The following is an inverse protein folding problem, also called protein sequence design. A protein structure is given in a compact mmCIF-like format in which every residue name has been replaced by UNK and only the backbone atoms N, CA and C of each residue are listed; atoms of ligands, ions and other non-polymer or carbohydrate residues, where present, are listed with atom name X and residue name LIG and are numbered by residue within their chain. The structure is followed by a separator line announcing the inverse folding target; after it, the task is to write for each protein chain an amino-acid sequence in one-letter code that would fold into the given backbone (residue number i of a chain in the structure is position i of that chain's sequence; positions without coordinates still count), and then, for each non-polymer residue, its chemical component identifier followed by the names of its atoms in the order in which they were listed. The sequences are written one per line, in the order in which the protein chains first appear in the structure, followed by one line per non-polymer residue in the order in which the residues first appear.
data_IF_734741885863
#
_entry.id   IF_734741885863
#
_cell.length_a   1.000
_cell.length_b   1.000
_cell.length_c   1.000
_cell.angle_alpha   90.00
_cell.angle_beta   90.00
_cell.angle_gamma   90.00
#
_symmetry.space_group_name_H-M   'P 1'
#
loop_
_entity.id
_entity.type
_entity.pdbx_description
1 polymer ?
#
# COMPACT_ATOMS: atom_id res chain seq x y z
N UNK A 1 -7.72 22.67 5.96
CA UNK A 1 -6.58 23.87 5.74
C UNK A 1 -5.51 22.86 4.78
N UNK A 2 -5.57 21.73 4.16
CA UNK A 2 -4.60 21.38 3.22
C UNK A 2 -5.25 20.84 1.65
N UNK A 3 -6.66 20.58 1.95
CA UNK A 3 -7.41 21.12 0.95
C UNK A 3 -7.99 22.51 0.48
N UNK A 4 -8.42 22.86 0.94
CA UNK A 4 -8.61 24.23 0.72
C UNK A 4 -7.35 25.13 0.33
N UNK A 5 -6.06 25.51 0.79
CA UNK A 5 -5.02 25.25 -0.41
C UNK A 5 -4.73 24.90 -1.75
N UNK A 6 -5.32 23.84 -1.95
CA UNK A 6 -4.97 23.32 -3.91
C UNK A 6 -6.77 23.52 -4.04
N UNK A 7 -7.85 23.57 -3.68
CA UNK A 7 -8.59 24.18 -4.08
C UNK A 7 -8.80 25.31 -4.37
N UNK A 8 -7.94 26.48 -3.86
CA UNK A 8 -8.09 27.23 -3.87
C UNK A 8 -6.34 27.70 -5.66
N UNK A 9 -5.72 26.96 -5.32
CA UNK A 9 -4.64 26.88 -6.54
C UNK A 9 -5.62 26.31 -7.53
N UNK A 10 -6.29 25.41 -7.58
CA UNK A 10 -6.88 24.65 -9.11
C UNK A 10 -7.99 26.16 -9.57
N UNK A 11 -8.76 27.19 -8.47
CA UNK A 11 -9.34 28.23 -8.63
C UNK A 11 -8.87 29.06 -9.45
N UNK A 12 -7.19 29.49 -8.99
CA UNK A 12 -6.24 30.87 -9.43
C UNK A 12 -5.76 29.65 -10.79
N UNK A 13 -5.78 28.61 -11.51
CA UNK A 13 -5.28 27.67 -12.31
C UNK A 13 -6.35 28.02 -13.40
N UNK A 14 -7.80 27.67 -12.74
CA UNK A 14 -9.10 28.29 -13.96
C UNK A 14 -9.10 29.67 -14.51
N UNK A 15 -9.14 30.23 -13.38
CA UNK A 15 -8.84 31.72 -13.39
C UNK A 15 -7.98 32.26 -14.83
N UNK A 16 -6.88 31.85 -14.59
CA UNK A 16 -5.71 31.90 -15.42
C UNK A 16 -5.73 31.61 -16.85
N UNK A 17 -6.62 30.20 -16.98
CA UNK A 17 -6.84 29.19 -18.20
C UNK A 17 -8.04 30.43 -18.65
N UNK A 18 -8.89 30.70 -18.04
CA UNK A 18 -10.30 31.82 -18.62
C UNK A 18 -9.88 33.10 -19.10
N UNK A 19 -8.58 33.64 -18.60
CA UNK A 19 -7.89 35.15 -18.93
C UNK A 19 -7.18 35.11 -20.19
N UNK A 20 -6.59 33.57 -20.15
CA UNK A 20 -5.63 33.41 -22.02
C UNK A 20 -6.94 33.37 -22.90
N UNK A 21 -8.04 32.58 -22.54
CA UNK A 21 -9.26 32.43 -23.65
C UNK A 21 -9.52 33.70 -24.26
N UNK A 22 -9.96 34.46 -23.39
CA UNK A 22 -10.40 36.17 -23.25
C UNK A 22 -9.16 36.98 -23.66
N UNK A 23 -7.75 36.66 -24.04
CA UNK A 23 -6.83 37.83 -24.49
C UNK A 23 -5.96 38.25 -23.57
N UNK A 24 -6.92 38.51 -22.33
CA UNK A 24 -6.52 39.40 -20.92
C UNK A 24 -4.93 38.81 -20.28
N UNK A 25 -4.37 37.66 -20.97
CA UNK A 25 -2.82 37.47 -20.81
C UNK A 25 -2.57 37.07 -22.03
N UNK A 26 -1.64 37.91 -22.63
CA UNK A 26 -0.56 37.66 -23.30
C UNK A 26 -0.10 36.20 -23.30
N UNK A 27 0.03 35.43 -24.57
CA UNK A 27 0.62 34.10 -24.61
C UNK A 27 2.13 34.24 -24.56
N UNK A 28 2.38 35.26 -25.41
CA UNK A 28 4.36 35.49 -25.13
C UNK A 28 4.43 35.80 -23.68
N UNK A 29 4.05 36.70 -22.68
CA UNK A 29 4.36 36.18 -21.05
C UNK A 29 4.35 35.16 -20.72
N UNK A 30 3.67 34.23 -21.31
CA UNK A 30 4.31 32.96 -20.27
C UNK A 30 5.19 31.71 -21.28
N UNK A 31 4.88 32.04 -22.46
CA UNK A 31 5.83 31.19 -23.46
C UNK A 31 7.36 31.74 -23.34
N UNK A 32 8.67 30.61 -23.47
CA UNK A 32 10.03 30.79 -23.54
C UNK A 32 9.86 29.80 -24.69
N UNK A 33 10.73 30.28 -26.19
CA UNK A 33 11.04 29.86 -27.19
C UNK A 33 9.54 29.17 -27.83
N UNK A 34 8.58 29.39 -27.73
CA UNK A 34 7.37 28.99 -28.28
C UNK A 34 6.73 27.60 -27.35
N UNK A 35 7.37 27.73 -26.17
CA UNK A 35 6.65 26.96 -25.12
C UNK A 35 6.88 27.30 -23.88
N UNK A 36 5.68 26.72 -23.10
CA UNK A 36 4.97 27.14 -21.75
C UNK A 36 6.37 26.97 -20.95
N UNK A 37 6.66 28.29 -20.16
CA UNK A 37 7.52 28.27 -19.24
C UNK A 37 7.04 27.94 -17.73
N UNK A 38 6.95 26.84 -17.61
CA UNK A 38 6.51 26.36 -15.90
C UNK A 38 6.61 26.95 -15.12
N UNK A 39 7.53 27.80 -15.10
CA UNK A 39 8.41 28.61 -14.15
C UNK A 39 7.55 29.82 -14.09
N UNK A 40 7.85 30.81 -15.13
CA UNK A 40 6.51 31.99 -15.42
C UNK A 40 5.03 31.25 -15.14
N UNK A 41 5.00 30.35 -14.98
CA UNK A 41 3.01 29.87 -14.73
C UNK A 41 3.38 29.78 -13.51
N UNK A 42 4.02 28.97 -12.95
CA UNK A 42 4.17 29.20 -11.13
C UNK A 42 4.53 30.14 -10.63
N UNK A 43 5.17 31.16 -11.38
CA UNK A 43 5.42 32.63 -10.56
C UNK A 43 3.78 33.75 -10.56
N UNK A 44 3.04 33.77 -11.44
CA UNK A 44 1.96 33.92 -12.25
C UNK A 44 0.56 33.39 -11.24
N UNK A 45 0.84 31.83 -10.95
CA UNK A 45 -0.15 31.26 -9.60
C UNK A 45 0.54 31.92 -8.24
N UNK A 46 1.86 31.73 -8.21
CA UNK A 46 2.18 32.75 -7.03
C UNK A 46 1.86 33.89 -6.92
N UNK A 47 1.65 34.86 -7.32
CA UNK A 47 1.08 36.23 -7.23
C UNK A 47 -0.21 36.42 -7.18
N UNK A 48 -0.97 35.21 -7.24
CA UNK A 48 -2.60 35.86 -7.34
C UNK A 48 -3.17 34.47 -5.76
N UNK A 49 -2.30 33.80 -5.09
CA UNK A 49 -2.16 33.35 -4.37
C UNK A 49 -1.74 33.94 -2.77
N UNK A 50 -2.48 33.79 -1.70
CA UNK A 50 -1.98 34.44 -0.04
C UNK A 50 -0.91 33.68 0.23
N UNK A 51 0.59 34.39 0.96
CA UNK A 51 1.39 33.74 1.25
C UNK A 51 1.54 32.19 1.73
N UNK A 52 0.12 31.44 2.57
CA UNK A 52 0.23 30.57 3.39
C UNK A 52 -0.27 29.48 2.34
N UNK A 53 -0.94 29.92 1.08
CA UNK A 53 -0.61 28.54 -0.24
C UNK A 53 0.36 28.83 -1.13
N UNK A 54 1.62 29.25 -0.90
CA UNK A 54 2.58 29.51 -2.30
C UNK A 54 3.28 27.88 -1.81
N UNK A 55 3.54 27.13 -0.28
CA UNK A 55 4.69 26.43 -0.22
C UNK A 55 4.41 25.08 -1.06
N UNK A 56 2.89 24.92 -1.56
CA UNK A 56 2.63 23.84 -2.71
C UNK A 56 3.16 23.95 -3.35
N UNK A 57 3.70 24.96 -4.06
CA UNK A 57 4.18 24.99 -5.72
C UNK A 57 5.43 25.06 -5.61
N UNK A 58 6.52 24.74 -4.25
CA UNK A 58 7.78 24.78 -4.78
C UNK A 58 8.57 23.81 -6.28
N UNK A 59 8.87 24.57 -7.09
CA UNK A 59 9.47 23.61 -8.11
C UNK A 59 9.04 23.11 -9.05
N UNK A 60 9.45 22.90 -10.53
CA UNK A 60 9.04 23.01 -11.51
C UNK A 60 7.75 21.74 -12.24
N UNK A 61 8.22 20.60 -10.89
CA UNK A 61 7.60 19.52 -11.29
C UNK A 61 5.82 19.37 -10.09
N UNK A 62 5.64 20.70 -9.64
CA UNK A 62 5.01 20.69 -8.79
C UNK A 62 3.44 20.52 -9.16
N UNK A 63 2.98 21.07 -10.56
CA UNK A 63 2.00 20.84 -11.23
C UNK A 63 1.51 19.38 -11.97
N UNK A 64 2.74 19.02 -12.38
CA UNK A 64 3.22 17.74 -12.93
C UNK A 64 2.48 16.65 -12.11
N UNK A 65 2.94 16.60 -10.36
CA UNK A 65 2.64 15.90 -9.34
C UNK A 65 1.37 15.76 -8.88
N UNK A 66 0.46 16.97 -9.06
CA UNK A 66 -0.45 17.21 -8.37
C UNK A 66 -1.95 16.78 -9.00
N UNK A 67 -2.50 15.57 -8.52
CA UNK A 67 -3.30 15.00 -9.62
C UNK A 67 -4.56 15.96 -10.03
N UNK A 68 -5.00 17.07 -8.71
CA UNK A 68 -5.91 18.42 -9.19
C UNK A 68 -5.48 19.25 -10.30
N UNK A 69 -4.06 19.80 -10.01
CA UNK A 69 -3.71 20.71 -10.99
C UNK A 69 -2.87 20.11 -12.37
N UNK A 70 -2.72 19.29 -12.56
CA UNK A 70 -1.99 18.25 -13.62
C UNK A 70 -3.19 18.70 -14.94
N UNK A 71 -4.77 18.36 -14.97
CA UNK A 71 -5.56 18.64 -16.27
C UNK A 71 -5.21 20.25 -16.44
N UNK A 72 -5.90 21.06 -15.46
CA UNK A 72 -5.82 22.75 -15.80
C UNK A 72 -4.24 22.80 -16.31
N UNK A 73 -3.44 22.04 -15.86
CA UNK A 73 -2.17 22.95 -15.78
C UNK A 73 -1.93 22.17 -17.89
N UNK A 74 -2.27 21.26 -18.17
CA UNK A 74 -2.29 20.58 -19.40
C UNK A 74 -3.37 21.55 -20.67
N UNK A 75 -4.41 22.14 -20.05
CA UNK A 75 -5.21 22.66 -20.80
C UNK A 75 -4.76 24.24 -20.91
N UNK A 76 -3.83 24.90 -20.19
CA UNK A 76 -3.04 25.83 -20.30
C UNK A 76 -1.96 26.15 -21.59
N UNK A 77 -1.50 24.99 -21.20
CA UNK A 77 -0.23 24.25 -21.69
C UNK A 77 -0.62 24.09 -23.36
N UNK A 78 -2.00 23.44 -23.98
CA UNK A 78 -2.37 23.11 -25.08
C UNK A 78 -2.88 24.62 -26.21
N UNK A 79 -3.72 25.54 -25.02
CA UNK A 79 -4.10 26.51 -25.25
C UNK A 79 -2.80 27.60 -26.05
N UNK A 80 -1.89 28.09 -25.04
CA UNK A 80 -0.76 28.65 -25.73
C UNK A 80 0.04 28.37 -26.46
N UNK A 81 0.24 27.15 -27.12
CA UNK A 81 1.01 26.46 -27.53
C UNK A 81 0.68 26.83 -28.61
N UNK A 82 -0.47 26.62 -29.17
CA UNK A 82 -1.08 26.32 -30.24
C UNK A 82 -1.61 24.93 -30.49
N UNK A 83 -1.22 23.74 -29.67
CA UNK A 83 -1.47 22.81 -29.36
C UNK A 83 -3.10 22.41 -30.05
N UNK A 84 -3.16 23.04 -31.15
CA UNK A 84 -4.69 22.46 -32.00
C UNK A 84 -4.84 21.17 -32.31
N UNK A 85 -5.80 19.74 -31.86
CA UNK A 85 -5.69 18.77 -32.01
C UNK A 85 -5.22 18.91 -33.51
N UNK A 86 -5.67 19.38 -34.31
CA UNK A 86 -5.14 19.65 -35.79
C UNK A 86 -4.00 19.65 -36.36
N UNK A 87 -3.26 19.68 -35.42
CA UNK A 87 -1.56 20.37 -35.68
C UNK A 87 -0.67 18.84 -35.20
N UNK A 88 -1.01 18.08 -34.08
CA UNK A 88 -0.39 16.96 -33.59
C UNK A 88 -1.02 15.71 -34.85
N UNK A 89 -2.16 15.84 -35.20
CA UNK A 89 -2.87 14.63 -35.82
C UNK A 89 -2.33 14.90 -37.48
N UNK A 90 -2.15 16.35 -37.68
CA UNK A 90 -1.40 16.72 -38.91
C UNK A 90 0.18 15.98 -39.05
N UNK A 91 0.69 15.88 -37.82
CA UNK A 91 2.30 15.30 -38.13
C UNK A 91 2.65 13.59 -37.39
N UNK A 92 1.15 13.19 -37.16
CA UNK A 92 0.93 12.27 -36.21
C UNK A 92 1.85 11.28 -36.51
N UNK A 93 2.04 10.97 -38.28
CA UNK A 93 3.28 10.09 -38.68
C UNK A 93 4.82 10.17 -38.34
N UNK A 94 4.63 11.53 -38.02
CA UNK A 94 6.24 11.82 -38.25
C UNK A 94 6.59 11.71 -37.08
N UNK A 95 5.47 12.25 -35.98
CA UNK A 95 5.90 11.97 -34.63
C UNK A 95 6.15 10.33 -34.58
N UNK A 96 5.41 9.85 -34.89
CA UNK A 96 5.78 8.03 -34.61
C UNK A 96 6.96 7.62 -35.19
N UNK A 97 7.33 8.26 -36.51
CA UNK A 97 8.94 8.07 -36.98
C UNK A 97 9.64 8.13 -36.27
N UNK A 98 9.62 9.37 -35.66
CA UNK A 98 10.43 10.47 -34.98
C UNK A 98 11.00 9.73 -33.62
N UNK A 99 9.75 8.74 -33.01
CA UNK A 99 9.71 7.91 -31.75
C UNK A 99 11.00 6.50 -32.36
N UNK A 100 10.69 6.13 -33.03
CA UNK A 100 11.39 5.18 -33.60
C UNK A 100 12.97 5.27 -33.68
N UNK A 101 12.97 6.90 -34.33
CA UNK A 101 14.40 7.02 -34.93
C UNK A 101 15.20 7.37 -33.60
N UNK A 102 14.20 7.95 -32.41
CA UNK A 102 15.26 8.26 -31.03
C UNK A 102 15.58 7.08 -30.71
N UNK A 103 14.80 5.62 -30.50
CA UNK A 103 15.27 4.32 -30.29
C UNK A 103 16.76 3.99 -31.12
N UNK A 104 16.82 4.26 -32.41
CA UNK A 104 17.47 3.35 -33.19
C UNK A 104 18.34 4.04 -34.00
N UNK A 105 18.65 6.00 -34.08
CA UNK A 105 19.20 6.03 -34.20
C UNK A 105 20.20 7.31 -34.16
N UNK A 106 21.03 8.20 -34.53
CA UNK A 106 21.70 9.24 -33.64
C UNK A 106 21.20 10.64 -34.04
N UNK A 107 21.00 11.32 -32.74
CA UNK A 107 20.61 12.89 -32.75
C UNK A 107 20.75 13.05 -34.10
N UNK A 108 21.63 13.07 -34.77
CA UNK A 108 22.22 14.01 -36.45
C UNK A 108 21.01 13.35 -37.67
N UNK A 109 20.77 12.36 -37.25
CA UNK A 109 19.92 11.85 -38.10
C UNK A 109 18.59 12.70 -37.92
N UNK A 110 18.07 12.43 -36.57
CA UNK A 110 16.58 13.25 -35.96
C UNK A 110 16.64 14.19 -36.35
N UNK A 111 17.60 15.15 -35.95
CA UNK A 111 17.57 16.31 -36.39
C UNK A 111 17.25 17.07 -38.20
N UNK A 112 18.28 16.08 -38.98
CA UNK A 112 17.85 16.24 -40.09
C UNK A 112 16.52 15.42 -40.75
N UNK A 113 16.14 14.29 -40.40
CA UNK A 113 14.87 14.35 -40.30
C UNK A 113 13.61 15.63 -40.16
N UNK A 114 13.87 16.41 -38.88
CA UNK A 114 13.01 17.37 -38.34
C UNK A 114 13.12 18.58 -39.35
N UNK A 115 14.57 18.68 -39.72
CA UNK A 115 14.71 20.08 -40.36
C UNK A 115 14.06 20.04 -41.81
N UNK A 116 14.21 18.77 -42.13
CA UNK A 116 13.97 18.44 -43.78
C UNK A 116 12.08 18.24 -43.82
N UNK A 117 11.57 17.87 -43.19
CA UNK A 117 10.05 17.16 -43.12
C UNK A 117 9.27 18.09 -42.13
N UNK A 118 9.51 18.96 -41.70
CA UNK A 118 7.97 19.48 -40.18
C UNK A 118 8.77 21.33 -41.04
N UNK A 119 7.86 21.80 -41.13
CA UNK A 119 7.80 23.29 -40.75
C UNK A 119 8.50 23.93 -39.64
N UNK A 120 9.73 24.53 -40.13
CA UNK A 120 9.82 25.54 -38.42
C UNK A 120 9.41 25.89 -37.48
N UNK A 121 8.25 26.49 -37.93
CA UNK A 121 7.51 26.79 -36.69
C UNK A 121 6.76 25.55 -36.23
N UNK A 122 7.00 24.17 -36.73
CA UNK A 122 6.30 23.28 -36.07
C UNK A 122 7.12 22.25 -35.37
N UNK A 123 8.58 22.82 -35.76
CA UNK A 123 9.70 21.69 -35.07
C UNK A 123 9.83 21.68 -34.27
N UNK A 124 9.71 22.27 -33.18
CA UNK A 124 10.13 21.77 -31.65
C UNK A 124 8.48 21.50 -31.10
N UNK A 125 7.75 21.96 -31.11
CA UNK A 125 6.21 20.91 -30.83
C UNK A 125 6.47 19.50 -31.25
N UNK A 126 6.73 19.36 -32.88
CA UNK A 126 6.89 17.93 -32.78
C UNK A 126 7.65 17.09 -32.44
N UNK A 127 9.17 17.52 -32.28
CA UNK A 127 10.51 17.11 -31.55
C UNK A 127 10.02 17.01 -30.48
N UNK A 128 9.27 17.68 -29.56
CA UNK A 128 9.09 17.51 -27.60
C UNK A 128 8.00 16.89 -27.94
N UNK A 129 7.00 16.79 -28.60
CA UNK A 129 5.55 15.15 -28.46
C UNK A 129 6.10 13.68 -28.72
N UNK A 130 7.64 13.98 -29.88
CA UNK A 130 8.40 12.49 -30.06
C UNK A 130 9.19 12.49 -29.15
N UNK A 131 9.56 12.98 -28.00
CA UNK A 131 10.41 12.95 -27.10
C UNK A 131 11.70 13.00 -27.64
N UNK A 132 12.18 13.52 -28.89
CA UNK A 132 13.18 13.90 -28.84
C UNK A 132 14.51 14.89 -28.65
N UNK A 133 15.32 14.19 -27.74
CA UNK A 133 16.46 15.35 -26.57
C UNK A 133 15.86 14.49 -25.55
N UNK A 134 16.63 14.14 -24.93
CA UNK A 134 16.30 12.80 -23.50
C UNK A 134 16.31 13.78 -22.49
N UNK A 135 17.19 15.05 -22.25
CA UNK A 135 16.92 15.95 -21.05
C UNK A 135 15.81 17.24 -21.23
N UNK A 136 14.72 16.94 -22.16
CA UNK A 136 13.75 17.69 -22.21
C UNK A 136 12.53 17.11 -22.85
N UNK A 137 12.33 15.83 -22.48
CA UNK A 137 11.04 15.10 -22.75
C UNK A 137 10.04 15.92 -22.05
N UNK A 138 8.82 16.66 -23.06
CA UNK A 138 7.96 17.08 -22.19
C UNK A 138 6.45 16.32 -21.73
N UNK A 139 6.28 15.21 -21.23
CA UNK A 139 5.75 14.82 -20.39
C UNK A 139 4.42 15.03 -20.51
N UNK A 140 4.03 16.60 -20.89
CA UNK A 140 2.56 16.56 -20.73
C UNK A 140 2.04 15.95 -22.23
N UNK A 141 2.54 16.03 -22.96
CA UNK A 141 2.24 15.37 -24.36
C UNK A 141 2.14 14.29 -24.78
N UNK A 142 2.68 13.43 -23.22
CA UNK A 142 2.42 12.06 -24.17
C UNK A 142 1.16 11.29 -23.64
N UNK A 143 0.70 10.05 -24.30
CA UNK A 143 -0.54 9.78 -23.38
C UNK A 143 0.13 8.80 -22.51
N UNK A 144 -1.00 8.24 -21.66
CA UNK A 144 -1.14 7.52 -20.26
C UNK A 144 -0.21 6.19 -20.60
N UNK A 145 -0.42 5.83 -21.94
CA UNK A 145 0.52 4.38 -22.68
C UNK A 145 2.21 4.49 -22.61
N UNK A 146 2.30 5.74 -23.47
CA UNK A 146 3.18 6.04 -23.57
C UNK A 146 4.22 6.05 -22.46
N UNK A 147 3.53 7.28 -21.47
CA UNK A 147 4.45 7.40 -20.49
C UNK A 147 4.47 5.85 -19.50
N UNK A 148 3.58 5.23 -19.33
CA UNK A 148 4.09 3.63 -18.85
C UNK A 148 4.89 3.49 -19.40
N UNK A 149 4.91 2.99 -20.53
CA UNK A 149 6.27 2.23 -21.40
C UNK A 149 7.22 3.15 -21.11
N UNK A 150 7.58 4.28 -20.80
CA UNK A 150 9.11 4.53 -20.43
C UNK A 150 9.38 4.46 -19.25
N UNK A 151 8.45 3.74 -18.35
CA UNK A 151 8.44 2.89 -16.86
C UNK A 151 8.80 1.77 -16.96
N UNK A 152 8.86 1.03 -18.03
CA UNK A 152 9.51 -0.70 -18.43
C UNK A 152 11.01 -1.00 -17.77
N UNK A 153 10.64 -2.03 -17.25
CA UNK A 153 11.91 -2.63 -16.31
C UNK A 153 12.43 -1.73 -15.30
N UNK A 154 11.42 -0.66 -14.35
CA UNK A 154 11.63 0.01 -13.33
C UNK A 154 10.92 -1.00 -11.93
N UNK A 155 11.93 -0.92 -11.32
CA UNK A 155 11.88 -2.40 -9.83
C UNK A 155 10.90 -1.70 -8.82
N UNK A 156 10.77 -0.16 -8.75
CA UNK A 156 10.04 0.81 -7.88
C UNK A 156 9.48 2.16 -8.57
N UNK A 157 8.48 2.77 -7.75
CA UNK A 157 8.14 4.24 -7.72
C UNK A 157 8.90 4.69 -7.66
N UNK A 158 9.87 4.41 -6.42
CA UNK A 158 10.97 5.18 -5.69
C UNK A 158 12.49 5.15 -6.55
N UNK A 159 12.93 4.33 -7.27
CA UNK A 159 13.55 4.62 -8.64
C UNK A 159 13.03 4.87 -9.35
N UNK A 160 12.01 4.86 -9.94
CA UNK A 160 11.45 6.11 -10.56
C UNK A 160 11.74 7.55 -10.19
N UNK A 161 11.45 8.05 -8.84
CA UNK A 161 11.56 9.49 -8.44
C UNK A 161 12.90 9.84 -8.67
N UNK A 162 13.75 8.83 -8.37
CA UNK A 162 15.19 8.82 -8.19
C UNK A 162 15.93 9.22 -9.66
N UNK A 163 15.47 7.88 -10.18
CA UNK A 163 16.46 7.80 -11.64
C UNK A 163 15.59 8.91 -12.87
N UNK A 164 14.01 8.47 -12.57
CA UNK A 164 13.52 9.99 -13.54
C UNK A 164 11.89 10.82 -12.67
N UNK A 165 12.60 11.80 -12.10
CA UNK A 165 11.83 12.35 -11.46
C UNK A 165 10.71 13.28 -12.17
N UNK A 166 10.82 13.31 -13.08
CA UNK A 166 9.79 14.13 -14.34
C UNK A 166 8.53 12.56 -14.75
N UNK A 167 9.44 11.41 -14.63
CA UNK A 167 8.19 10.66 -15.28
C UNK A 167 7.49 10.37 -13.97
N UNK A 168 7.65 10.23 -12.95
CA UNK A 168 7.51 9.94 -11.75
C UNK A 168 6.30 11.15 -11.27
N UNK A 169 7.00 12.37 -11.69
CA UNK A 169 5.55 13.13 -11.02
C UNK A 169 4.59 13.44 -12.04
N UNK A 170 4.63 12.95 -13.30
CA UNK A 170 3.61 12.84 -13.95
C UNK A 170 2.77 11.24 -13.91
N UNK A 171 3.30 10.63 -13.44
CA UNK A 171 2.54 9.20 -13.42
C UNK A 171 1.71 9.43 -12.36
N UNK A 172 2.19 10.21 -10.63
CA UNK A 172 1.29 10.64 -10.02
C UNK A 172 0.32 11.79 -10.44
N UNK A 173 0.87 12.42 -10.92
CA UNK A 173 -0.52 13.70 -11.46
C UNK A 173 -1.24 12.78 -12.19
N UNK A 174 -1.62 12.25 -12.89
CA UNK A 174 -2.35 11.33 -13.70
C UNK A 174 -3.13 9.85 -13.42
N UNK A 175 -2.53 9.88 -12.01
CA UNK A 175 -3.22 9.17 -11.17
C UNK A 175 -2.59 7.49 -11.48
N UNK A 176 -1.63 6.94 -12.36
CA UNK A 176 -1.68 5.95 -13.05
C UNK A 176 -0.34 5.08 -12.80
N UNK A 177 -0.45 5.09 -11.05
CA UNK A 177 -0.31 4.42 -10.21
C UNK A 177 -0.19 2.85 -9.85
N UNK A 178 -1.53 2.77 -10.31
CA UNK A 178 -2.23 1.27 -10.63
C UNK A 178 -1.32 0.77 -11.63
N UNK A 179 -1.86 1.12 -13.30
CA UNK A 179 -1.52 0.83 -14.24
C UNK A 179 0.30 0.45 -14.17
N UNK A 180 1.32 1.33 -13.81
CA UNK A 180 2.12 1.20 -13.44
C UNK A 180 2.67 -0.14 -12.60
N UNK A 181 1.75 -0.27 -11.52
CA UNK A 181 2.37 -1.77 -10.84
C UNK A 181 1.88 -2.95 -11.49
N UNK A 182 0.79 -2.59 -12.04
CA UNK A 182 -0.20 -4.00 -13.01
C UNK A 182 0.99 -4.23 -13.91
N UNK A 183 2.04 -3.41 -15.05
CA UNK A 183 2.31 -3.57 -15.65
C UNK A 183 4.16 -3.81 -14.93
N UNK A 184 4.59 -3.75 -13.76
CA UNK A 184 5.39 -3.71 -13.34
C UNK A 184 5.49 -4.35 -11.55
N UNK A 185 4.55 -5.47 -11.51
CA UNK A 185 4.49 -6.12 -10.37
C UNK A 185 5.31 -6.39 -9.27
N UNK A 186 7.07 -6.32 -9.66
CA UNK A 186 8.14 -6.29 -8.54
C UNK A 186 8.04 -4.62 -8.28
N UNK A 187 7.48 -3.99 -8.62
CA UNK A 187 7.42 -2.59 -8.41
C UNK A 187 6.96 -2.27 -6.96
N UNK A 188 6.46 -3.51 -7.02
CA UNK A 188 5.42 -3.35 -5.17
C UNK A 188 6.35 -3.47 -4.00
N UNK A 189 6.25 -2.54 -3.64
CA UNK A 189 7.36 -2.13 -2.24
C UNK A 189 6.08 -2.97 -1.28
N UNK A 190 7.25 -3.53 -0.16
CA UNK A 190 6.75 -4.47 0.83
C UNK A 190 6.09 -5.85 0.30
N UNK A 191 6.10 -6.40 -0.71
CA UNK A 191 5.73 -7.74 -0.85
C UNK A 191 7.11 -8.35 -1.28
N UNK A 192 7.56 -8.94 -0.63
CA UNK A 192 8.86 -10.02 -1.13
C UNK A 192 8.63 -11.34 -0.29
N UNK A 193 8.08 -12.40 -1.25
CA UNK A 193 8.30 -13.35 -1.13
C UNK A 193 9.12 -14.18 -1.87
N UNK A 194 10.02 -15.30 -0.76
CA UNK A 194 10.89 -15.87 -1.51
C UNK A 194 10.20 -17.01 -1.80
N UNK A 195 11.32 -17.92 -2.53
CA UNK A 195 11.08 -19.08 -3.49
C UNK A 195 10.43 -20.12 -2.81
N UNK A 196 9.94 -20.22 -1.70
CA UNK A 196 9.43 -21.00 -0.45
C UNK A 196 8.12 -20.60 -0.01
N UNK A 197 7.36 -19.20 -0.95
CA UNK A 197 6.27 -18.28 -0.42
C UNK A 197 6.16 -17.72 0.94
N UNK A 198 7.32 -17.67 1.41
CA UNK A 198 7.19 -17.43 2.64
C UNK A 198 7.80 -15.54 2.79
N UNK A 199 6.84 -14.63 3.50
CA UNK A 199 6.96 -13.22 3.35
C UNK A 199 7.58 -12.40 4.19
N UNK A 200 8.52 -11.71 3.88
CA UNK A 200 9.39 -10.81 4.31
C UNK A 200 8.89 -9.50 4.30
N UNK A 201 9.10 -8.09 5.40
CA UNK A 201 8.66 -7.03 5.25
C UNK A 201 9.47 -6.72 5.08
N UNK A 202 11.10 -6.91 4.25
CA UNK A 202 11.87 -5.83 3.28
C UNK A 202 12.74 -6.18 2.54
N UNK A 203 13.57 -5.67 1.54
CA UNK A 203 14.48 -6.52 0.44
C UNK A 203 15.54 -6.96 1.76
N UNK A 204 16.23 -6.93 2.35
CA UNK A 204 16.85 -6.61 3.61
C UNK A 204 16.83 -8.71 3.91
N UNK A 205 15.31 -8.47 4.53
CA UNK A 205 14.97 -9.82 5.18
C UNK A 205 14.53 -10.95 3.97
N UNK A 206 14.28 -10.40 2.73
CA UNK A 206 14.05 -11.40 1.48
C UNK A 206 15.22 -12.26 1.13
N UNK A 207 16.71 -11.20 0.75
CA UNK A 207 18.21 -11.32 0.68
C UNK A 207 18.20 -12.49 2.10
N UNK A 208 18.54 -12.07 3.28
CA UNK A 208 18.82 -12.64 4.17
C UNK A 208 18.07 -14.17 3.89
N UNK A 209 16.78 -14.23 3.73
CA UNK A 209 16.44 -15.68 3.67
C UNK A 209 16.63 -16.64 2.32
N UNK A 210 16.68 -15.78 1.55
CA UNK A 210 17.24 -16.32 0.57
C UNK A 210 19.00 -16.89 0.45
N UNK A 211 19.80 -15.84 1.20
CA UNK A 211 21.29 -16.47 1.70
C UNK A 211 21.42 -17.42 2.14
N UNK A 212 20.42 -17.32 3.56
CA UNK A 212 20.62 -19.07 4.46
C UNK A 212 19.66 -19.87 3.46
N UNK A 213 18.69 -19.91 2.71
CA UNK A 213 18.72 -20.95 2.00
C UNK A 213 19.71 -21.60 1.55
N UNK A 214 20.25 -20.65 0.78
CA UNK A 214 21.40 -21.40 -0.75
C UNK A 214 22.80 -21.45 -0.16
N UNK A 215 22.73 -21.41 1.46
CA UNK A 215 23.74 -22.31 2.45
C UNK A 215 23.17 -23.43 3.40
N UNK A 216 22.12 -23.18 2.82
CA UNK A 216 21.14 -24.66 3.65
C UNK A 216 21.52 -24.59 5.32
N UNK A 217 20.94 -23.27 5.20
CA UNK A 217 21.00 -23.00 7.08
C UNK A 217 19.41 -22.99 7.27
N UNK A 218 18.96 -23.64 8.01
CA UNK A 218 17.57 -24.06 8.44
C UNK A 218 17.44 -22.22 9.58
N UNK A 219 16.10 -22.07 9.23
CA UNK A 219 15.95 -20.96 10.07
C UNK A 219 13.98 -20.78 10.29
N UNK A 220 13.68 -20.14 11.75
CA UNK A 220 12.44 -19.96 11.67
C UNK A 220 12.42 -18.30 11.47
N UNK A 221 11.22 -17.75 10.60
CA UNK A 221 10.72 -16.35 10.81
C UNK A 221 9.80 -15.73 11.91
N UNK A 222 10.35 -14.56 12.39
CA UNK A 222 9.32 -13.80 13.40
C UNK A 222 9.11 -14.32 14.28
N UNK A 223 10.21 -15.29 14.65
CA UNK A 223 10.05 -15.88 16.21
C UNK A 223 9.28 -15.17 17.58
N UNK A 224 8.85 -14.83 17.73
CA UNK A 224 7.93 -14.37 19.35
C UNK A 224 8.81 -14.76 20.44
N UNK A 225 9.58 -13.12 20.78
CA UNK A 225 9.85 -13.43 22.26
C UNK A 225 9.58 -12.60 23.32
N UNK A 226 9.60 -13.49 24.38
CA UNK A 226 8.30 -12.55 25.67
C UNK A 226 9.23 -11.38 26.18
N UNK A 227 8.40 -10.24 25.76
CA UNK A 227 8.47 -8.77 26.57
C UNK A 227 7.81 -8.76 27.55
N UNK A 228 8.84 -8.53 28.97
CA UNK A 228 8.43 -8.53 30.23
C UNK A 228 7.87 -7.02 30.35
N UNK A 229 7.97 -6.00 29.44
CA UNK A 229 7.40 -5.06 29.64
C UNK A 229 5.99 -4.89 28.68
N UNK A 230 5.73 -5.47 27.61
CA UNK A 230 4.89 -4.71 26.81
C UNK A 230 3.20 -5.83 26.68
N UNK A 231 2.40 -5.17 25.89
CA UNK A 231 0.82 -6.05 25.83
C UNK A 231 0.97 -6.72 24.56
N UNK A 232 2.36 -6.62 24.11
CA UNK A 232 2.77 -7.32 22.55
C UNK A 232 3.72 -8.38 22.71
N UNK A 233 4.18 -9.21 22.71
CA UNK A 233 5.25 -10.03 22.28
C UNK A 233 6.44 -9.43 21.16
N UNK A 234 7.66 -9.05 21.08
CA UNK A 234 8.83 -9.11 19.76
C UNK A 234 8.62 -10.15 19.45
N UNK A 235 8.78 -9.57 18.05
CA UNK A 235 9.25 -10.74 16.77
C UNK A 235 10.67 -10.60 16.31
N UNK A 236 11.31 -11.63 16.35
CA UNK A 236 13.15 -11.96 15.71
C UNK A 236 12.70 -11.67 14.36
N UNK A 237 13.16 -11.29 13.41
CA UNK A 237 13.35 -11.61 12.15
C UNK A 237 13.49 -12.88 11.28
N UNK A 238 14.68 -13.14 12.19
CA UNK A 238 15.19 -14.97 12.09
C UNK A 238 15.93 -15.70 12.89
N UNK A 239 15.35 -16.95 13.60
CA UNK A 239 15.80 -17.52 14.44
C UNK A 239 16.28 -18.36 13.15
N UNK A 240 18.00 -18.74 13.62
CA UNK A 240 18.73 -20.27 12.86
C UNK A 240 18.48 -21.31 14.41
N UNK A 241 17.64 -22.83 13.76
CA UNK A 241 17.25 -23.71 14.24
C UNK A 241 18.66 -24.21 14.76
N UNK A 242 19.31 -24.67 13.92
CA UNK A 242 20.68 -25.46 14.38
C UNK A 242 21.98 -24.50 15.06
N UNK A 243 22.11 -23.23 15.07
CA UNK A 243 23.12 -22.35 15.73
C UNK A 243 22.37 -21.26 16.30
N UNK A 244 22.54 -21.58 17.84
CA UNK A 244 22.15 -20.21 18.43
C UNK A 244 22.32 -19.17 18.16
N UNK A 245 21.90 -18.88 17.34
CA UNK A 245 22.10 -17.49 16.63
C UNK A 245 20.62 -16.60 16.16
N UNK A 246 20.32 -15.88 16.03
CA UNK A 246 19.64 -15.16 15.95
C UNK A 246 20.13 -13.84 15.32
N UNK A 247 19.03 -13.21 14.00
CA UNK A 247 19.19 -12.64 12.95
C UNK A 247 18.40 -11.51 12.68
N UNK A 248 18.64 -9.75 13.09
CA UNK A 248 17.64 -8.99 13.19
C UNK A 248 18.28 -8.13 11.85
N UNK A 249 17.29 -7.54 11.02
CA UNK A 249 17.43 -6.74 9.64
C UNK A 249 17.17 -5.20 10.12
N UNK A 250 17.77 -4.20 10.48
CA UNK A 250 17.65 -3.28 11.02
C UNK A 250 17.23 -2.53 9.58
N UNK A 251 15.76 -1.45 10.18
CA UNK A 251 16.29 -0.41 8.94
C UNK A 251 15.59 0.82 9.37
N UNK A 252 16.28 2.04 9.04
CA UNK A 252 16.53 3.43 9.70
C UNK A 252 16.92 3.73 10.54
N UNK A 253 18.05 3.21 10.70
CA UNK A 253 18.97 3.44 11.58
C UNK A 253 19.53 4.67 12.07
N UNK A 254 19.78 5.49 10.63
CA UNK A 254 20.68 7.07 10.66
C UNK A 254 19.15 8.09 10.23
N UNK A 255 17.84 7.40 10.04
CA UNK A 255 16.76 8.57 9.37
C UNK A 255 15.77 9.33 10.28
N UNK A 256 16.46 10.43 10.56
CA UNK A 256 15.39 10.81 11.03
C UNK A 256 15.93 12.04 12.46
N UNK A 257 15.21 13.36 12.39
CA UNK A 257 15.47 14.27 13.92
C UNK A 257 14.58 14.30 14.72
N UNK A 258 14.93 14.43 15.71
CA UNK A 258 13.90 14.88 17.07
C UNK A 258 13.71 13.40 17.76
N UNK A 259 12.33 13.85 18.33
CA UNK A 259 11.62 12.48 19.72
C UNK A 259 11.50 11.37 18.65
N UNK A 260 11.71 11.04 17.36
CA UNK A 260 11.16 9.66 16.69
C UNK A 260 12.41 9.14 16.20
N UNK A 261 13.40 9.75 16.44
CA UNK A 261 15.33 9.25 16.97
C UNK A 261 15.34 8.27 17.80
N UNK A 262 15.26 9.11 18.51
CA UNK A 262 15.09 8.93 20.37
C UNK A 262 14.26 7.66 20.33
N UNK A 263 12.90 7.63 20.46
CA UNK A 263 12.50 6.33 20.55
C UNK A 263 12.56 5.40 19.59
N UNK A 264 13.12 5.30 18.57
CA UNK A 264 13.96 4.20 17.66
C UNK A 264 14.84 3.45 18.34
N UNK A 265 16.31 4.64 18.99
CA UNK A 265 17.27 4.10 19.56
C UNK A 265 16.86 3.01 20.78
N UNK A 266 16.02 3.67 21.42
CA UNK A 266 15.53 3.08 23.19
C UNK A 266 15.03 1.81 22.68
N UNK A 267 14.09 2.36 21.70
CA UNK A 267 13.26 0.59 21.71
C UNK A 267 14.63 -0.50 20.91
N UNK A 268 15.34 -0.28 20.28
CA UNK A 268 16.82 -1.10 19.32
C UNK A 268 17.70 -1.32 20.65
N UNK A 269 17.56 -0.53 21.41
CA UNK A 269 18.63 -0.52 22.73
C UNK A 269 17.92 -1.55 23.85
N UNK A 270 16.48 -1.98 23.96
CA UNK A 270 15.99 -2.66 24.50
C UNK A 270 15.78 -4.08 24.09
N UNK A 271 15.38 -4.18 23.00
CA UNK A 271 15.52 -5.60 21.57
C UNK A 271 16.77 -5.58 22.02
N UNK A 272 18.19 -5.26 22.44
CA UNK A 272 19.05 -5.99 22.13
C UNK A 272 19.67 -6.61 23.65
N UNK A 273 18.89 -5.73 24.43
CA UNK A 273 19.36 -6.30 25.83
C UNK A 273 17.98 -7.35 26.15
N UNK A 274 16.79 -7.67 25.52
CA UNK A 274 16.25 -8.82 25.57
C UNK A 274 16.60 -9.63 25.29
N UNK A 275 16.92 -9.68 23.40
CA UNK A 275 17.69 -10.86 22.69
C UNK A 275 19.07 -11.31 23.78
N UNK A 276 19.91 -10.61 24.88
CA UNK A 276 20.96 -11.00 25.03
C UNK A 276 20.86 -11.86 26.47
N UNK A 277 19.43 -11.71 27.07
CA UNK A 277 18.75 -12.37 27.52
C UNK A 277 18.06 -14.05 27.19
N UNK A 278 17.96 -13.93 25.96
CA UNK A 278 17.90 -15.37 25.06
C UNK A 278 18.81 -16.37 25.33
N UNK A 279 20.04 -15.82 25.84
CA UNK A 279 20.92 -16.57 25.83
C UNK A 279 22.02 -17.08 24.37
N UNK A 280 21.36 -17.43 23.16
CA UNK A 280 22.18 -16.91 21.73
C UNK A 280 22.44 -15.62 21.60
N UNK A 281 23.03 -16.17 20.62
CA UNK A 281 24.26 -14.97 19.43
C UNK A 281 23.14 -14.10 19.09
N UNK A 282 23.48 -12.89 19.09
CA UNK A 282 22.51 -11.91 18.09
C UNK A 282 23.26 -11.07 16.60
N UNK A 283 22.61 -11.04 15.73
CA UNK A 283 23.50 -10.44 14.32
C UNK A 283 22.61 -9.07 14.04
N UNK A 284 23.11 -7.95 14.34
CA UNK A 284 22.09 -6.91 13.51
C UNK A 284 22.93 -6.32 12.30
N UNK A 285 22.21 -6.56 11.09
CA UNK A 285 22.25 -6.15 9.90
C UNK A 285 21.60 -4.89 9.45
N UNK A 286 22.35 -3.39 9.00
CA UNK A 286 21.34 -2.57 8.65
C UNK A 286 21.47 -2.68 7.28
N UNK A 287 19.81 -2.49 7.10
CA UNK A 287 19.69 -2.85 5.38
C UNK A 287 19.69 -1.36 5.02
N UNK A 288 19.59 -0.49 5.49
CA UNK A 288 19.59 1.12 4.70
C UNK A 288 20.89 1.41 4.44
N UNK A 289 21.64 0.99 5.15
CA UNK A 289 23.27 1.24 4.06
C UNK A 289 23.44 0.29 2.57
N UNK A 290 22.49 -0.39 2.24
CA UNK A 290 22.97 -0.68 1.00
C UNK A 290 21.56 -0.49 -0.07
N UNK A 291 21.20 0.27 0.54
CA UNK A 291 19.46 1.07 -0.79
C UNK A 291 21.12 2.32 -1.58
N UNK A 292 21.02 2.14 -2.51
CA UNK A 292 21.66 3.05 -3.39
C UNK A 292 20.66 3.90 -4.37
N UNK A 293 20.80 4.96 -5.41
CA UNK A 293 20.06 5.39 -6.38
C UNK A 293 19.97 4.05 -6.99
N UNK A 294 20.28 3.27 -7.54
CA UNK A 294 20.70 1.95 -8.63
C UNK A 294 19.52 0.89 -7.79
N UNK A 295 19.33 0.36 -6.76
CA UNK A 295 18.41 -0.16 -6.08
C UNK A 295 19.45 -0.92 -4.86
N UNK A 296 18.82 -1.90 -4.44
CA UNK A 296 19.43 -2.76 -3.11
C UNK A 296 21.02 -3.41 -3.54
N UNK A 297 21.84 -2.87 -2.77
CA UNK A 297 22.67 -3.82 -3.14
C UNK A 297 23.15 -4.47 -2.62
N UNK A 298 22.44 -6.24 -3.50
CA UNK A 298 22.24 -7.70 -2.93
C UNK A 298 23.93 -8.31 -2.22
N UNK A 299 24.96 -7.77 -3.14
CA UNK A 299 26.72 -8.63 -2.85
C UNK A 299 26.78 -7.88 -1.98
N UNK A 300 27.03 -6.58 -1.65
CA UNK A 300 27.78 -5.61 -0.57
C UNK A 300 26.99 -6.45 0.76
N UNK A 301 25.37 -6.49 0.68
CA UNK A 301 24.86 -6.96 1.94
C UNK A 301 24.87 -8.24 2.40
N UNK A 302 24.80 -9.20 1.60
CA UNK A 302 25.67 -10.29 1.55
C UNK A 302 26.61 -10.69 2.42
N UNK A 303 27.74 -10.14 1.54
CA UNK A 303 29.24 -9.97 2.12
C UNK A 303 29.37 -9.23 3.56
N UNK A 304 28.18 -8.64 4.42
CA UNK A 304 28.14 -7.98 5.40
C UNK A 304 27.74 -9.28 6.42
N UNK A 305 26.59 -9.61 6.03
CA UNK A 305 25.46 -10.97 6.46
C UNK A 305 26.79 -12.04 6.37
N UNK A 306 27.51 -12.45 5.56
CA UNK A 306 28.49 -13.48 5.44
C UNK A 306 30.07 -13.18 6.66
N UNK A 307 30.02 -12.13 6.51
CA UNK A 307 30.70 -11.58 7.34
C UNK A 307 30.34 -11.32 9.23
N UNK A 308 29.48 -11.31 9.72
CA UNK A 308 28.79 -11.43 10.75
C UNK A 308 28.30 -13.01 11.04
N UNK A 309 28.01 -13.54 10.27
CA UNK A 309 27.46 -14.90 10.48
C UNK A 309 29.29 -16.13 10.75
N UNK A 310 29.97 -15.61 9.65
CA UNK A 310 31.47 -16.16 10.60
C UNK A 310 32.07 -15.67 11.70
N UNK A 311 31.54 -14.73 12.53
CA UNK A 311 31.95 -14.16 13.49
C UNK A 311 31.22 -14.61 14.64
N UNK A 312 29.92 -15.61 14.45
CA UNK A 312 29.36 -16.51 15.29
C UNK A 312 29.41 -18.06 15.07
N UNK A 313 30.72 -18.11 13.98
CA UNK A 313 30.92 -19.70 13.95
C UNK A 313 30.09 -20.31 12.62
N UNK A 314 29.72 -20.12 11.73
CA UNK A 314 28.43 -20.04 10.98
C UNK A 314 29.47 -20.07 9.80
N UNK A 315 30.25 -20.92 8.49
CA UNK A 315 30.55 -20.82 7.41
C UNK A 315 29.64 -21.22 6.15
N UNK A 316 29.94 -20.22 5.48
CA UNK A 316 29.12 -19.92 4.20
C UNK A 316 29.77 -19.59 3.35
N UNK A 317 28.69 -20.26 1.96
CA UNK A 317 29.69 -19.69 0.60
C UNK A 317 29.92 -18.52 0.31
N UNK A 318 30.83 -18.06 -0.67
CA UNK A 318 31.58 -16.67 -0.96
C UNK A 318 31.07 -16.26 -2.60
N UNK A 319 30.28 -16.95 -2.75
CA UNK A 319 29.57 -16.67 -4.20
C UNK A 319 28.09 -16.08 -3.97
N UNK A 320 28.17 -15.17 -4.36
CA UNK A 320 26.78 -14.09 -4.43
C UNK A 320 25.71 -13.95 -5.22
N UNK A 321 25.71 -15.10 -5.88
CA UNK A 321 24.48 -14.98 -7.30
C UNK A 321 23.23 -13.99 -6.96
N UNK A 322 23.91 -12.86 -7.16
CA UNK A 322 22.92 -11.86 -7.00
C UNK A 322 21.38 -11.77 -7.25
N UNK A 323 21.05 -12.34 -8.43
CA UNK A 323 20.17 -12.75 -9.10
C UNK A 323 19.01 -14.06 -8.32
N UNK A 324 19.66 -14.60 -7.80
CA UNK A 324 19.32 -16.37 -6.95
C UNK A 324 18.98 -15.22 -5.20
N UNK A 325 19.73 -14.35 -4.84
CA UNK A 325 19.59 -13.60 -3.40
C UNK A 325 18.31 -12.94 -3.82
N UNK A 326 18.06 -12.13 -4.48
CA UNK A 326 17.13 -10.88 -5.00
C UNK A 326 15.72 -11.52 -5.73
N UNK A 327 15.73 -12.55 -5.82
CA UNK A 327 14.50 -13.64 -6.01
C UNK A 327 13.27 -12.80 -5.28
N UNK A 328 12.45 -12.84 -6.09
CA UNK A 328 11.33 -12.86 -5.25
C UNK A 328 10.28 -12.85 -6.06
N UNK A 329 8.97 -13.96 -6.00
CA UNK A 329 7.87 -14.39 -6.17
C UNK A 329 6.48 -13.37 -6.40
N UNK A 330 6.58 -13.29 -7.88
CA UNK A 330 5.66 -11.72 -7.63
C UNK A 330 4.18 -12.53 -8.14
N UNK A 331 3.77 -13.68 -8.52
CA UNK A 331 2.87 -14.43 -8.69
C UNK A 331 1.28 -14.42 -8.09
N UNK A 332 1.88 -14.19 -6.46
CA UNK A 332 0.72 -13.87 -5.69
C UNK A 332 0.38 -12.35 -5.70
N UNK A 333 1.27 -11.80 -5.64
CA UNK A 333 0.66 -9.68 -5.92
C UNK A 333 0.34 -9.66 -7.28
N UNK A 334 0.75 -10.08 -8.46
CA UNK A 334 -0.21 -10.50 -9.77
C UNK A 334 -1.32 -11.24 -9.48
N UNK A 335 -1.96 -12.31 -8.80
CA UNK A 335 -3.36 -13.02 -8.79
C UNK A 335 -4.00 -11.45 -7.99
N UNK A 336 -3.40 -10.99 -6.84
CA UNK A 336 -4.16 -9.91 -6.42
C UNK A 336 -4.75 -8.97 -7.38
N UNK A 337 -3.62 -8.05 -8.42
CA UNK A 337 -4.21 -7.60 -9.19
C UNK A 337 -4.90 -7.83 -10.81
N UNK A 338 -4.35 -8.94 -10.97
CA UNK A 338 -5.44 -9.02 -12.30
C UNK A 338 -6.37 -10.00 -12.14
N UNK A 339 -6.82 -11.12 -10.89
CA UNK A 339 -7.87 -12.22 -10.63
C UNK A 339 -8.81 -10.93 -10.94
N UNK A 340 -10.24 -11.44 -11.76
CA UNK A 340 -11.77 -10.81 -12.06
C UNK A 340 -12.13 -11.39 -10.29
N UNK A 341 -13.25 -10.39 -9.73
CA UNK A 341 -13.78 -10.40 -8.91
C UNK A 341 -13.80 -11.79 -7.83
N UNK A 342 -14.56 -12.84 -8.57
CA UNK A 342 -15.35 -13.74 -8.02
C UNK A 342 -13.98 -14.88 -7.60
N UNK A 343 -12.89 -14.79 -8.86
CA UNK A 343 -11.85 -15.73 -8.47
C UNK A 343 -10.64 -15.30 -7.25
N UNK A 344 -10.48 -13.73 -7.39
CA UNK A 344 -9.80 -13.02 -6.20
C UNK A 344 -10.49 -13.42 -4.72
N UNK A 345 -12.27 -13.28 -4.94
CA UNK A 345 -12.72 -13.79 -3.30
C UNK A 345 -12.25 -15.01 -3.07
N UNK A 346 -12.38 -16.02 -3.79
CA UNK A 346 -11.84 -17.46 -3.80
C UNK A 346 -10.23 -17.76 -2.84
N UNK A 347 -9.73 -16.88 -3.55
CA UNK A 347 -8.46 -17.10 -3.41
C UNK A 347 -8.09 -16.41 -2.02
N UNK A 348 -8.89 -14.66 -1.89
CA UNK A 348 -8.70 -14.44 -0.47
C UNK A 348 -9.04 -15.22 0.61
N UNK A 349 -10.22 -16.47 0.55
CA UNK A 349 -10.84 -16.96 1.51
C UNK A 349 -9.53 -17.82 1.94
N UNK A 350 -9.24 -18.83 0.27
CA UNK A 350 -7.97 -19.74 0.39
C UNK A 350 -6.69 -19.37 1.67
N UNK A 351 -6.60 -18.11 1.31
CA UNK A 351 -5.17 -17.80 2.03
C UNK A 351 -6.09 -17.57 3.91
N UNK A 352 -7.08 -17.70 4.21
CA UNK A 352 -7.42 -17.42 5.33
C UNK A 352 -8.39 -16.22 5.74
N UNK A 353 -8.84 -14.99 4.62
CA UNK A 353 -9.64 -14.20 5.12
C UNK A 353 -11.33 -14.39 5.12
N UNK A 354 -11.46 -14.79 6.28
CA UNK A 354 -12.62 -15.01 7.04
C UNK A 354 -13.23 -13.92 7.12
N UNK A 355 -12.82 -12.39 6.57
CA UNK A 355 -13.67 -11.37 7.06
C UNK A 355 -13.05 -10.10 7.18
N UNK A 356 -14.05 -9.07 7.33
CA UNK A 356 -13.43 -7.68 7.19
C UNK A 356 -12.23 -7.04 8.10
N UNK A 357 -12.31 -7.78 9.13
CA UNK A 357 -11.54 -7.66 10.24
C UNK A 357 -10.34 -8.55 10.13
N UNK A 358 -10.47 -9.22 9.79
CA UNK A 358 -8.88 -10.61 9.18
C UNK A 358 -8.25 -9.79 7.83
N UNK A 359 -8.92 -9.10 6.91
CA UNK A 359 -8.28 -8.48 6.22
C UNK A 359 -7.23 -7.74 6.18
N UNK A 360 -7.98 -6.76 7.40
CA UNK A 360 -7.47 -5.17 7.72
C UNK A 360 -6.52 -5.82 8.67
N UNK A 361 -6.18 -6.80 9.75
CA UNK A 361 -5.69 -6.96 10.92
C UNK A 361 -4.31 -8.22 10.69
N UNK A 362 -4.60 -8.95 9.82
CA UNK A 362 -3.58 -10.04 9.59
C UNK A 362 -3.55 -10.12 8.09
N UNK A 363 -4.31 -9.68 6.81
CA UNK A 363 -3.80 -9.46 5.77
C UNK A 363 -3.51 -7.87 4.94
N UNK A 364 -2.82 -7.37 6.11
CA UNK A 364 -2.28 -5.30 5.50
C UNK A 364 -1.80 -5.45 4.00
N UNK A 365 -1.09 -6.82 3.73
CA UNK A 365 -0.18 -6.59 2.79
C UNK A 365 -1.29 -6.78 1.36
N UNK A 366 -2.32 -7.77 1.90
CA UNK A 366 -3.09 -7.92 0.21
C UNK A 366 -3.72 -6.17 0.25
N UNK A 367 -4.40 -6.02 1.60
CA UNK A 367 -4.89 -4.29 1.18
C UNK A 367 -4.05 -3.40 0.82
N UNK A 368 -2.80 -3.23 1.33
CA UNK A 368 -1.85 -2.33 0.34
C UNK A 368 -2.47 -2.44 -1.57
N UNK A 369 -2.18 -3.59 -1.65
CA UNK A 369 -2.47 -3.85 -3.15
C UNK A 369 -3.97 -3.57 -3.46
N UNK A 370 -4.72 -4.26 -3.02
CA UNK A 370 -6.06 -3.74 -3.00
C UNK A 370 -6.83 -2.83 -3.09
N UNK A 371 -6.13 -1.78 -2.28
CA UNK A 371 -7.08 -0.21 -2.25
C UNK A 371 -6.61 0.05 -3.68
N UNK A 372 -5.99 -0.48 -4.53
CA UNK A 372 -5.83 0.33 -5.75
C UNK A 372 -6.87 -0.39 -7.09
N UNK A 373 -7.48 -1.35 -6.94
CA UNK A 373 -8.15 -1.91 -7.80
C UNK A 373 -9.32 -0.82 -8.07
N UNK A 374 -10.62 -0.84 -9.05
CA UNK A 374 -11.90 0.05 -9.11
C UNK A 374 -12.91 -0.96 -8.40
N UNK A 375 -12.80 -2.55 -8.30
CA UNK A 375 -13.55 -3.03 -7.65
C UNK A 375 -13.10 -3.42 -5.93
N UNK A 376 -12.60 -2.32 -5.32
CA UNK A 376 -11.81 -2.34 -4.13
C UNK A 376 -13.29 -2.61 -2.89
N UNK A 377 -13.80 -1.63 -3.29
CA UNK A 377 -15.13 -1.79 -2.39
C UNK A 377 -16.42 -2.87 -2.27
N UNK A 378 -16.10 -3.23 -3.63
CA UNK A 378 -16.97 -4.57 -3.71
C UNK A 378 -16.20 -5.51 -2.94
N UNK A 379 -15.03 -5.83 -2.57
CA UNK A 379 -14.46 -6.87 -1.65
C UNK A 379 -14.39 -6.41 -0.75
N UNK A 380 -13.98 -4.71 0.32
CA UNK A 380 -14.66 -4.69 1.19
C UNK A 380 -16.21 -5.18 1.63
N UNK A 381 -17.19 -4.99 0.92
CA UNK A 381 -18.85 -5.30 0.99
C UNK A 381 -18.75 -6.97 1.03
N UNK A 382 -18.22 -7.38 0.18
CA UNK A 382 -17.98 -9.55 0.57
C UNK A 382 -17.61 -9.74 1.45
N UNK A 383 -16.20 -9.39 2.02
CA UNK A 383 -15.91 -9.33 3.11
C UNK A 383 -16.25 -9.25 4.79
N UNK A 384 -17.37 -7.75 4.83
CA UNK A 384 -18.54 -7.42 5.61
C UNK A 384 -19.41 -8.12 6.01
N UNK A 385 -20.21 -8.63 4.97
CA UNK A 385 -21.02 -9.50 4.68
C UNK A 385 -20.94 -11.03 5.34
N UNK A 386 -19.67 -11.53 4.55
CA UNK A 386 -18.68 -12.81 5.32
C UNK A 386 -19.03 -13.06 6.57
N UNK A 387 -17.72 -11.83 7.13
CA UNK A 387 -17.80 -11.72 8.55
C UNK A 387 -19.30 -11.77 9.17
N UNK A 388 -20.23 -11.27 8.90
CA UNK A 388 -21.75 -11.01 9.26
C UNK A 388 -22.68 -12.13 9.89
N UNK A 389 -22.18 -13.22 8.59
CA UNK A 389 -22.51 -14.63 8.52
C UNK A 389 -22.06 -15.53 9.52
N UNK A 390 -20.55 -15.33 9.09
CA UNK A 390 -19.49 -16.22 10.04
C UNK A 390 -20.36 -15.97 11.93
N UNK A 391 -20.78 -14.72 12.13
CA UNK A 391 -20.63 -14.03 12.93
C UNK A 391 -21.96 -15.28 13.90
N UNK A 392 -23.21 -14.80 12.61
CA UNK A 392 -24.43 -15.27 12.92
C UNK A 392 -24.41 -17.11 13.36
N UNK A 393 -24.07 -17.51 12.32
CA UNK A 393 -23.42 -18.39 12.21
C UNK A 393 -22.71 -19.69 13.77
N UNK A 394 -22.13 -18.96 14.43
CA UNK A 394 -21.28 -18.95 15.84
C UNK A 394 -22.67 -18.71 16.58
N UNK A 395 -23.08 -17.38 16.49
CA UNK A 395 -24.45 -17.47 17.61
C UNK A 395 -25.45 -18.17 17.49
N UNK A 396 -25.88 -18.44 16.66
CA UNK A 396 -27.32 -19.66 16.45
C UNK A 396 -26.36 -21.44 16.92
N UNK A 397 -25.06 -21.26 16.45
CA UNK A 397 -24.49 -22.77 16.97
C UNK A 397 -24.58 -22.64 18.79
N UNK A 398 -23.57 -21.75 19.46
CA UNK A 398 -23.45 -21.38 20.53
C UNK A 398 -24.86 -21.37 21.19
N UNK A 399 -26.14 -20.68 20.49
CA UNK A 399 -27.34 -21.07 21.50
C UNK A 399 -27.85 -22.29 21.18
N UNK A 400 -28.19 -22.80 20.07
CA UNK A 400 -28.10 -24.17 19.96
C UNK A 400 -27.40 -25.48 21.19
N UNK A 401 -26.43 -25.28 20.99
CA UNK A 401 -25.43 -25.92 22.39
C UNK A 401 -26.12 -25.55 23.70
N UNK A 402 -26.06 -24.11 23.92
CA UNK A 402 -26.73 -23.70 25.33
C UNK A 402 -28.00 -24.30 25.32
N UNK A 403 -29.16 -24.47 24.52
CA UNK A 403 -30.57 -24.67 24.25
C UNK A 403 -30.99 -26.55 24.87
N UNK A 404 -29.47 -27.01 24.58
CA UNK A 404 -29.27 -28.72 25.43
C UNK A 404 -29.11 -28.42 26.79
N UNK A 405 -28.52 -27.44 27.41
CA UNK A 405 -28.50 -27.59 28.89
C UNK A 405 -29.39 -26.74 29.71
N UNK A 406 -30.11 -26.04 29.11
CA UNK A 406 -31.29 -25.45 29.82
C UNK A 406 -32.73 -26.11 29.39
N UNK A 407 -33.33 -26.15 30.24
CA UNK A 407 -35.10 -26.14 30.13
C UNK A 407 -35.57 -25.24 29.17
N UNK A 408 -36.55 -25.77 28.72
CA UNK A 408 -37.00 -24.69 27.68
C UNK A 408 -38.25 -23.49 28.34
N UNK A 409 -37.90 -22.07 27.59
CA UNK A 409 -39.00 -21.02 27.76
C UNK A 409 -40.40 -21.38 28.24
N UNK A 410 -41.09 -22.77 27.32
CA UNK A 410 -41.98 -23.23 27.88
C UNK A 410 -42.14 -24.12 29.20
N UNK A 411 -41.00 -25.04 29.59
CA UNK A 411 -40.72 -25.55 30.64
C UNK A 411 -41.00 -24.43 31.98
N UNK A 412 -39.79 -23.03 31.68
CA UNK A 412 -40.04 -21.97 32.45
C UNK A 412 -41.09 -21.36 33.12
N UNK A 413 -42.00 -21.39 31.87
CA UNK A 413 -43.52 -20.60 31.88
C UNK A 413 -44.57 -21.73 32.73
N UNK A 414 -44.29 -23.17 32.38
CA UNK A 414 -45.37 -24.14 33.02
C UNK A 414 -45.05 -23.82 34.88
N UNK A 415 -43.48 -24.15 34.95
CA UNK A 415 -43.19 -23.77 36.58
C UNK A 415 -43.53 -22.78 37.14
N UNK A 416 -44.06 -21.40 36.26
CA UNK A 416 -44.27 -20.38 36.93
C UNK A 416 -45.38 -20.24 37.34
N UNK A 417 -46.58 -20.88 36.16
CA UNK A 417 -48.04 -21.55 36.27
C UNK A 417 -47.84 -22.12 37.25
N UNK A 418 -47.56 -23.24 37.79
CA UNK A 418 -47.59 -23.98 38.99
C UNK A 418 -47.14 -23.74 39.98
N UNK A 419 -46.59 -23.05 40.46
CA UNK A 419 -46.00 -21.93 41.41
C UNK A 419 -47.15 -20.83 41.74
N UNK A 420 -47.97 -20.41 41.37
CA UNK A 420 -48.53 -19.26 41.10
C UNK A 420 -47.34 -17.95 41.04
N UNK A 421 -46.66 -18.02 40.18
CA UNK A 421 -45.19 -17.08 40.35
C UNK A 421 -46.13 -16.10 39.14
N UNK A 422 -46.38 -14.77 39.45
CA UNK A 422 -46.98 -13.69 38.94
C UNK A 422 -45.99 -12.60 38.49
N UNK A 423 -44.83 -12.34 39.46
CA UNK A 423 -44.00 -10.76 39.03
C UNK A 423 -42.89 -11.30 39.40
N UNK A 424 -41.44 -10.70 38.46
CA UNK A 424 -40.05 -10.95 38.81
C UNK A 424 -40.29 -11.25 39.98
N UNK A 425 -40.14 -10.05 40.74
CA UNK A 425 -40.12 -9.95 42.44
C UNK A 425 -40.17 -11.89 42.85
N UNK A 426 -41.17 -12.47 42.54
CA UNK A 426 -42.36 -13.65 43.20
C UNK A 426 -41.14 -14.63 42.36
N UNK A 427 -40.46 -14.55 41.11
CA UNK A 427 -39.67 -15.47 40.77
C UNK A 427 -38.16 -15.81 41.10
N UNK A 428 -37.80 -14.20 41.79
CA UNK A 428 -36.34 -14.02 42.37
C UNK A 428 -36.70 -15.01 43.69
N UNK A 429 -37.51 -14.72 44.74
CA UNK A 429 -37.66 -15.54 45.92
C UNK A 429 -37.70 -16.96 45.96
N UNK A 430 -38.49 -17.26 44.90
CA UNK A 430 -38.60 -18.51 44.68
C UNK A 430 -37.54 -19.36 44.05
N UNK A 431 -36.80 -18.85 42.94
CA UNK A 431 -35.40 -19.24 43.07
C UNK A 431 -34.46 -19.52 43.69
N UNK A 432 -34.14 -18.07 44.76
CA UNK A 432 -33.42 -17.91 45.91
C UNK A 432 -33.76 -19.45 46.75
N UNK A 433 -35.23 -19.84 46.86
CA UNK A 433 -35.66 -20.56 47.96
C UNK A 433 -35.56 -22.20 47.25
N UNK A 434 -35.48 -22.76 46.13
CA UNK A 434 -35.63 -23.41 45.31
C UNK A 434 -34.25 -23.68 44.49
N UNK A 435 -33.57 -23.45 45.13
CA UNK A 435 -31.98 -23.04 44.21
C UNK A 435 -31.31 -24.62 43.37
N UNK A 436 -31.47 -25.70 44.27
CA UNK A 436 -31.22 -27.05 43.91
C UNK A 436 -32.32 -27.76 43.12
N UNK A 437 -33.53 -27.69 43.23
CA UNK A 437 -34.43 -27.92 42.28
C UNK A 437 -34.83 -27.22 41.04
N UNK A 438 -34.00 -26.03 41.00
CA UNK A 438 -33.88 -25.66 39.46
C UNK A 438 -32.88 -25.98 39.02
N UNK A 439 -31.65 -26.41 39.96
CA UNK A 439 -30.70 -27.25 39.02
C UNK A 439 -31.02 -28.39 38.14
N UNK A 440 -31.51 -29.34 39.25
CA UNK A 440 -32.03 -30.56 38.66
C UNK A 440 -32.52 -30.31 37.20
N UNK A 441 -34.04 -29.01 37.30
CA UNK A 441 -34.64 -28.88 36.39
C UNK A 441 -33.81 -28.47 35.04
N UNK A 442 -32.01 -27.98 35.39
CA UNK A 442 -31.66 -26.90 34.27
C UNK A 442 -32.04 -25.67 34.06
N UNK A 443 -33.02 -25.01 35.11
CA UNK A 443 -33.71 -24.11 34.90
C UNK A 443 -32.63 -22.90 35.93
N UNK A 444 -32.32 -22.07 34.30
CA UNK A 444 -31.35 -21.18 35.42
C UNK A 444 -32.01 -19.89 36.74
N UNK A 445 -31.10 -19.63 37.62
CA UNK A 445 -32.07 -18.78 38.45
C UNK A 445 -32.50 -17.07 38.05
N UNK A 446 -31.60 -16.97 37.25
CA UNK A 446 -31.69 -15.60 36.50
C UNK A 446 -32.32 -15.98 35.06
N UNK A 447 -33.48 -16.40 34.71
CA UNK A 447 -33.51 -16.72 32.94
C UNK A 447 -33.70 -15.57 32.41
N UNK A 448 -34.05 -14.35 32.73
CA UNK A 448 -34.00 -13.09 31.68
C UNK A 448 -32.53 -13.29 30.84
N UNK A 449 -31.51 -13.48 32.13
CA UNK A 449 -29.81 -13.60 31.78
C UNK A 449 -29.89 -14.37 30.24
N UNK A 450 -30.37 -15.80 31.06
CA UNK A 450 -29.60 -16.94 29.73
C UNK A 450 -30.65 -16.66 28.64
N UNK A 451 -32.13 -16.49 29.11
CA UNK A 451 -32.90 -16.79 27.33
C UNK A 451 -32.94 -15.55 26.84
N UNK A 452 -32.41 -14.59 27.08
CA UNK A 452 -32.38 -12.93 26.31
C UNK A 452 -31.01 -13.77 25.42
N UNK A 453 -29.80 -14.64 25.91
CA UNK A 453 -28.38 -14.68 25.00
C UNK A 453 -28.87 -15.76 24.33
N UNK A 454 -30.20 -16.63 24.67
CA UNK A 454 -30.73 -17.63 23.71
C UNK A 454 -31.45 -17.26 22.70
N UNK A 455 -32.20 -16.06 22.85
CA UNK A 455 -33.01 -15.44 21.65
C UNK A 455 -34.32 -15.54 22.05
N UNK A 456 -34.65 -16.55 23.01
CA UNK A 456 -35.99 -17.12 23.36
C UNK A 456 -36.94 -16.11 24.35
N UNK A 457 -36.40 -15.67 24.95
CA UNK A 457 -37.04 -14.58 26.01
C UNK A 457 -37.93 -13.64 25.78
N UNK A 458 -39.51 -14.04 25.68
CA UNK A 458 -40.17 -13.15 25.64
C UNK A 458 -40.90 -11.66 26.12
N UNK A 459 -40.10 -11.68 27.33
CA UNK A 459 -40.80 -10.66 28.06
C UNK A 459 -41.26 -11.45 29.80
N UNK A 460 -41.42 -10.63 30.44
CA UNK A 460 -41.55 -10.86 32.18
C UNK A 460 -43.00 -11.72 31.55
N UNK A 461 -43.73 -10.51 31.02
CA UNK A 461 -45.31 -11.27 31.07
C UNK A 461 -45.49 -12.30 30.46
N UNK A 462 -44.87 -12.73 29.64
CA UNK A 462 -44.72 -14.34 28.71
C UNK A 462 -44.81 -14.96 29.54
N UNK A 463 -43.92 -15.31 30.76
CA UNK A 463 -44.25 -16.31 32.01
C UNK A 463 -45.44 -16.78 32.72
N UNK A 464 -46.49 -15.78 32.70
CA UNK A 464 -47.36 -15.74 33.80
C UNK A 464 -48.75 -15.47 33.12
N UNK A 465 -48.72 -15.12 32.10
CA UNK A 465 -49.88 -14.85 31.01
C UNK A 465 -49.85 -16.02 30.69
#
# INVERSE_FOLDING_TARGET
MISDTKERQLDVLQTIYSEIQNGDIQKESLLQHGILSINRLIKLINSRLEPADIPLLRGTLALARNPLLYTPTQQIKSALQDIREDTLSLYEKHISHIKDMVATRTNKETLAYLRYNIPAPHRALVALAAGFATANRDFWLFSDEELLNTCDGVDSLAELKYKNCSVHAHIKGRQLEWEFQKRNPAAMRNYYLDVEGLRHRSMGELVTANFLRLNNISFLTQMPVANSNAKKPRTIDFSLIDHDVHIEVLQNEERGQGIRRSKYVDRLNSKRYEYKLLGGKCIFVDSDKYWTSEGFDIVAFSEQLQASLQLTGISTSTEFPATALGYRDNSEAKKLMTLPLPELIYFLEKQGVVGLASLKNNFHFFMTILKMRDDFDDILNHFKQLGERIRLSRIQAAVKERDKHYASIEEVRALAVEHNITCQKEWFAFAKANRDFLKQMNIPSNIYLVYSRLGTWQGWGYLWN
#
